data_IF_726814859859
#
_entry.id   IF_726814859859
#
_cell.length_a   1.000
_cell.length_b   1.000
_cell.length_c   1.000
_cell.angle_alpha   90.00
_cell.angle_beta   90.00
_cell.angle_gamma   90.00
#
_symmetry.space_group_name_H-M   'P 1'
#
loop_
_entity.id
_entity.type
_entity.pdbx_description
1 polymer ?
#
# COMPACT_ATOMS: atom_id res chain seq x y z
N UNK A 1 12.65 6.62 16.45
CA UNK A 1 13.40 5.40 16.94
C UNK A 1 13.48 5.14 18.03
N UNK A 2 11.99 5.44 18.45
CA UNK A 2 11.45 5.26 19.61
C UNK A 2 11.86 4.05 20.74
N UNK A 3 11.45 2.83 20.16
CA UNK A 3 11.19 1.45 21.01
C UNK A 3 13.41 1.67 21.62
N UNK A 4 13.83 1.94 20.82
CA UNK A 4 15.79 1.90 21.12
C UNK A 4 15.66 2.87 21.78
N UNK A 5 15.35 4.59 22.25
CA UNK A 5 15.46 5.18 23.17
C UNK A 5 14.71 4.96 24.74
N UNK A 6 13.66 4.29 24.14
CA UNK A 6 12.55 3.78 25.28
C UNK A 6 13.65 2.44 26.33
N UNK A 7 13.80 1.75 25.27
CA UNK A 7 15.06 0.49 26.05
C UNK A 7 16.11 1.14 26.89
N UNK A 8 16.68 1.97 26.06
CA UNK A 8 18.39 2.67 26.74
C UNK A 8 17.96 3.38 27.73
N UNK A 9 16.43 3.84 28.25
CA UNK A 9 16.46 4.35 29.33
C UNK A 9 15.86 3.61 30.25
N UNK A 10 15.07 2.80 30.13
CA UNK A 10 14.98 1.48 30.98
C UNK A 10 16.23 0.92 31.54
N UNK A 11 16.84 0.30 30.71
CA UNK A 11 18.47 -0.24 30.83
C UNK A 11 19.29 0.74 32.15
N UNK A 12 19.13 2.25 31.74
CA UNK A 12 19.44 3.66 32.78
C UNK A 12 18.97 3.95 33.67
N UNK A 13 17.43 2.82 34.01
CA UNK A 13 16.41 3.06 35.04
C UNK A 13 15.75 4.33 35.32
N UNK A 14 15.73 5.62 34.08
CA UNK A 14 14.85 6.30 33.56
C UNK A 14 13.64 5.86 32.40
N UNK A 15 13.36 7.00 32.04
CA UNK A 15 12.27 7.00 30.92
C UNK A 15 12.41 7.65 30.09
N UNK A 16 11.54 7.60 29.06
CA UNK A 16 11.96 8.23 28.03
C UNK A 16 10.66 9.08 27.29
N UNK A 17 10.82 10.56 27.02
CA UNK A 17 9.71 11.35 26.73
C UNK A 17 9.95 11.51 25.23
N UNK A 18 8.94 11.24 24.10
CA UNK A 18 8.86 11.13 22.97
C UNK A 18 8.58 12.84 22.75
N UNK A 19 8.94 13.26 21.80
CA UNK A 19 8.69 14.68 21.34
C UNK A 19 8.58 14.75 20.08
N UNK A 20 7.25 14.84 19.05
CA UNK A 20 6.80 14.68 17.60
C UNK A 20 6.93 15.77 17.17
N UNK A 21 6.53 16.94 17.86
CA UNK A 21 6.84 18.19 17.00
C UNK A 21 7.41 19.55 17.84
N UNK A 22 7.63 20.91 17.11
CA UNK A 22 8.12 21.70 18.18
C UNK A 22 6.95 22.65 18.87
N UNK A 23 5.97 22.64 18.73
CA UNK A 23 4.74 22.82 19.21
C UNK A 23 4.69 22.11 20.44
N UNK A 24 5.33 21.06 20.93
CA UNK A 24 5.25 20.29 22.18
C UNK A 24 6.20 20.32 22.74
N UNK A 25 7.10 20.91 23.04
CA UNK A 25 8.82 20.90 23.27
C UNK A 25 8.40 21.58 24.61
N UNK A 26 7.87 22.59 25.07
CA UNK A 26 7.78 23.61 26.14
C UNK A 26 6.70 22.80 27.09
N UNK A 27 5.65 21.97 26.61
CA UNK A 27 4.90 21.51 27.92
C UNK A 27 5.42 19.51 27.92
N UNK A 28 6.31 19.36 27.13
CA UNK A 28 6.55 17.83 27.72
C UNK A 28 8.16 18.42 28.31
N UNK A 29 8.87 18.98 27.88
CA UNK A 29 10.01 19.75 28.74
C UNK A 29 9.52 20.06 30.33
N UNK A 30 8.68 20.76 30.28
CA UNK A 30 8.58 21.28 31.50
C UNK A 30 7.82 20.74 33.28
N UNK A 31 7.00 19.18 32.02
CA UNK A 31 6.47 17.88 32.60
C UNK A 31 7.97 17.09 32.71
N UNK A 32 9.05 16.81 32.16
CA UNK A 32 10.10 15.98 32.46
C UNK A 32 10.71 16.60 33.37
N UNK A 33 10.86 18.16 33.43
CA UNK A 33 11.80 19.18 34.44
C UNK A 33 10.81 18.79 35.86
N UNK A 34 9.61 18.97 35.94
CA UNK A 34 9.31 18.67 37.36
C UNK A 34 9.11 17.69 37.97
N UNK A 35 9.02 16.48 37.16
CA UNK A 35 9.33 15.24 37.35
C UNK A 35 11.00 14.88 37.82
N UNK A 36 12.01 15.45 37.32
CA UNK A 36 13.34 15.00 38.08
C UNK A 36 13.23 16.11 38.99
N UNK A 37 12.70 17.05 39.55
CA UNK A 37 12.71 17.94 40.63
C UNK A 37 12.71 17.08 41.80
N UNK A 38 11.55 16.34 41.72
CA UNK A 38 10.45 15.44 42.64
C UNK A 38 11.01 13.96 42.79
N UNK A 39 12.24 13.28 42.86
CA UNK A 39 12.42 11.90 43.03
C UNK A 39 12.14 11.74 44.53
N UNK A 40 11.20 10.60 44.37
CA UNK A 40 10.32 10.27 45.80
C UNK A 40 11.02 8.92 46.19
N UNK A 41 12.06 7.75 45.57
CA UNK A 41 12.57 6.86 45.89
C UNK A 41 13.35 6.93 44.92
N UNK A 42 14.62 6.02 44.73
CA UNK A 42 15.90 5.46 44.50
C UNK A 42 16.29 4.48 44.53
N UNK A 43 17.21 3.61 43.54
CA UNK A 43 17.84 2.65 43.73
C UNK A 43 17.16 1.20 44.58
N UNK A 44 15.50 1.25 43.90
CA UNK A 44 14.34 0.09 44.73
C UNK A 44 15.07 -1.57 43.77
N UNK A 45 15.06 -2.21 44.55
CA UNK A 45 15.39 -3.66 45.15
C UNK A 45 14.18 -4.42 45.65
N UNK A 46 13.43 -4.92 45.18
CA UNK A 46 12.07 -6.43 45.92
C UNK A 46 13.40 -7.26 46.31
N UNK A 47 13.27 -7.09 47.47
CA UNK A 47 13.40 -8.72 48.50
C UNK A 47 12.08 -10.12 48.82
N UNK A 48 11.89 -10.94 47.50
CA UNK A 48 10.98 -11.87 47.96
C UNK A 48 11.52 -12.52 48.60
N UNK A 49 12.37 -12.54 49.93
CA UNK A 49 12.29 -13.37 50.90
C UNK A 49 12.29 -14.94 51.12
N UNK A 50 13.66 -15.02 50.09
CA UNK A 50 13.90 -16.61 49.18
C UNK A 50 12.63 -17.20 48.27
N UNK A 51 11.56 -16.50 48.51
CA UNK A 51 10.73 -16.82 47.31
C UNK A 51 11.64 -17.18 45.87
N UNK A 52 11.17 -18.16 44.65
CA UNK A 52 11.49 -17.91 43.69
C UNK A 52 10.59 -17.49 42.51
N UNK A 53 10.70 -15.96 42.36
CA UNK A 53 9.67 -14.89 41.88
C UNK A 53 10.71 -14.61 40.77
N UNK A 54 9.58 -14.48 39.50
CA UNK A 54 10.01 -13.75 38.43
C UNK A 54 9.25 -12.65 38.18
N UNK A 55 9.93 -11.07 38.39
CA UNK A 55 9.50 -10.13 38.23
C UNK A 55 9.90 -9.28 36.65
N UNK A 56 9.07 -8.31 36.42
CA UNK A 56 9.39 -7.48 35.47
C UNK A 56 9.11 -5.81 35.37
N UNK A 57 9.86 -4.95 35.46
CA UNK A 57 11.15 -5.04 34.72
C UNK A 57 11.89 -5.44 35.60
N UNK A 58 13.33 -6.20 35.01
CA UNK A 58 14.54 -6.11 35.27
C UNK A 58 15.43 -5.54 36.19
N UNK A 59 15.48 -4.01 35.84
CA UNK A 59 15.64 -3.18 36.45
C UNK A 59 14.83 -2.21 36.64
N UNK A 60 14.57 -1.68 38.18
CA UNK A 60 13.36 -1.38 38.74
C UNK A 60 13.65 0.14 38.33
N UNK A 61 13.19 0.98 37.86
CA UNK A 61 12.75 2.62 37.62
C UNK A 61 12.96 3.39 38.81
N UNK A 62 13.87 4.66 39.04
CA UNK A 62 13.22 5.36 39.98
C UNK A 62 12.23 5.76 40.07
N UNK A 63 11.52 6.26 41.28
CA UNK A 63 9.80 6.54 41.69
C UNK A 63 10.37 7.83 41.72
N UNK A 64 9.37 8.45 41.13
CA UNK A 64 8.96 10.18 40.87
C UNK A 64 7.95 10.31 41.22
N UNK A 65 7.48 11.83 41.68
CA UNK A 65 6.42 12.50 41.92
C UNK A 65 5.21 12.02 40.58
N UNK A 66 4.38 11.41 40.98
CA UNK A 66 3.65 11.71 39.65
C UNK A 66 3.31 10.59 38.83
N UNK A 67 4.43 9.58 38.73
CA UNK A 67 5.06 8.01 38.05
C UNK A 67 4.78 6.89 38.85
N UNK A 68 3.59 5.85 38.85
CA UNK A 68 3.67 4.85 39.78
C UNK A 68 4.67 4.06 39.19
N UNK A 69 5.42 3.27 39.47
CA UNK A 69 6.23 2.06 39.57
C UNK A 69 5.63 0.79 39.53
N UNK A 70 4.92 0.49 38.33
CA UNK A 70 4.39 -1.04 38.46
C UNK A 70 5.31 -2.02 38.18
N UNK A 71 5.15 -2.92 39.17
CA UNK A 71 6.23 -4.39 38.24
C UNK A 71 5.12 -5.34 38.32
N UNK A 72 5.19 -6.07 37.34
CA UNK A 72 4.54 -7.42 36.97
C UNK A 72 5.33 -8.81 37.72
N UNK A 73 4.88 -9.67 38.37
CA UNK A 73 5.38 -10.56 39.41
C UNK A 73 4.79 -11.90 39.14
N UNK A 74 5.76 -13.11 38.89
CA UNK A 74 5.25 -14.32 38.76
C UNK A 74 5.91 -15.33 40.26
N UNK A 75 4.93 -15.39 41.44
CA UNK A 75 5.16 -16.15 42.41
C UNK A 75 4.74 -17.64 42.55
N UNK A 76 5.45 -18.51 43.22
CA UNK A 76 4.84 -19.73 43.36
C UNK A 76 3.54 -19.73 44.57
N UNK A 77 3.43 -18.47 45.61
CA UNK A 77 2.68 -18.76 46.33
C UNK A 77 2.32 -17.42 46.75
N UNK A 78 1.60 -16.61 47.12
CA UNK A 78 0.74 -15.19 47.52
C UNK A 78 0.42 -15.23 48.78
N UNK A 79 0.60 -14.06 49.66
CA UNK A 79 0.44 -14.29 50.99
C UNK A 79 1.72 -14.28 52.10
N UNK A 80 2.77 -14.33 51.54
CA UNK A 80 4.29 -14.27 51.70
C UNK A 80 4.65 -12.91 51.91
N UNK A 81 5.70 -12.18 52.52
CA UNK A 81 6.61 -11.48 53.10
C UNK A 81 7.51 -10.67 51.90
N UNK A 82 7.35 -9.65 51.10
CA UNK A 82 8.31 -9.12 50.15
C UNK A 82 8.55 -7.50 50.94
N UNK A 83 9.73 -7.51 50.93
CA UNK A 83 10.71 -5.99 51.36
C UNK A 83 11.01 -5.46 50.04
N UNK A 84 10.79 -3.97 49.94
CA UNK A 84 11.21 -3.00 49.11
C UNK A 84 12.02 -2.58 49.82
N UNK A 85 13.15 -2.39 48.92
CA UNK A 85 14.36 -1.38 49.58
C UNK A 85 15.07 -0.33 48.64
N UNK A 86 15.32 1.02 49.24
CA UNK A 86 15.74 1.69 48.46
C UNK A 86 16.27 2.99 49.20
N UNK A 87 16.44 4.58 48.60
CA UNK A 87 16.77 5.10 48.96
C UNK A 87 15.62 6.32 48.82
N UNK A 88 15.48 7.44 50.09
CA UNK A 88 14.80 8.29 49.90
C UNK A 88 15.72 9.43 50.84
N UNK A 89 15.57 10.72 50.02
CA UNK A 89 16.45 11.72 50.14
C UNK A 89 17.53 11.41 50.70
N UNK A 90 18.63 10.60 50.08
CA UNK A 90 19.67 10.37 50.58
C UNK A 90 19.85 9.09 51.72
N UNK A 91 18.35 9.04 52.53
CA UNK A 91 18.96 7.91 53.28
C UNK A 91 17.98 6.63 53.19
N UNK A 92 19.00 5.07 53.64
CA UNK A 92 18.59 4.48 53.42
C UNK A 92 16.72 3.99 54.21
N UNK A 93 16.05 3.55 52.89
CA UNK A 93 14.73 3.27 53.32
C UNK A 93 14.53 1.82 53.20
N UNK A 94 13.42 1.08 53.73
CA UNK A 94 12.80 0.01 53.60
C UNK A 94 10.89 -0.33 54.02
N UNK A 95 10.11 -1.10 53.50
CA UNK A 95 9.27 -1.59 53.85
C UNK A 95 9.36 -2.77 53.51
N UNK A 96 8.61 -3.79 54.68
CA UNK A 96 8.41 -5.10 54.29
C UNK A 96 7.17 -4.99 54.79
N UNK A 97 6.33 -6.05 53.84
CA UNK A 97 4.73 -5.95 53.85
C UNK A 97 4.66 -7.24 53.31
N UNK A 98 3.08 -7.95 53.70
CA UNK A 98 2.81 -9.24 53.07
C UNK A 98 2.05 -8.79 52.20
N UNK A 99 2.39 -9.66 50.73
CA UNK A 99 1.62 -9.39 49.87
C UNK A 99 0.34 -10.31 49.83
N UNK A 100 -0.61 -9.81 50.51
CA UNK A 100 -2.48 -9.98 50.90
C UNK A 100 -3.13 -9.10 50.04
N UNK A 101 -4.31 -9.39 49.92
CA UNK A 101 -5.41 -8.72 48.75
C UNK A 101 -5.41 -8.43 47.79
N UNK A 102 -5.74 -7.31 47.31
CA UNK A 102 -5.42 -7.30 45.61
C UNK A 102 -6.91 -7.91 45.04
N UNK A 103 -7.74 -7.85 43.75
CA UNK A 103 -8.63 -8.42 42.96
C UNK A 103 -7.76 -9.40 42.21
N UNK A 104 -8.56 -10.64 42.07
CA UNK A 104 -8.39 -11.62 41.22
C UNK A 104 -8.75 -10.63 39.76
N UNK A 105 -7.88 -10.64 38.74
CA UNK A 105 -8.07 -9.90 37.44
C UNK A 105 -7.54 -11.09 36.61
N UNK A 106 -8.71 -11.28 35.37
CA UNK A 106 -8.05 -12.02 34.26
C UNK A 106 -6.74 -11.44 33.25
N UNK A 107 -6.22 -10.43 33.52
CA UNK A 107 -5.39 -10.27 32.50
C UNK A 107 -3.79 -9.47 33.45
N UNK A 108 -3.66 -9.90 34.57
CA UNK A 108 -2.56 -9.63 34.93
C UNK A 108 -1.71 -10.25 34.57
N UNK A 109 -1.86 -12.17 34.01
CA UNK A 109 -0.86 -12.89 33.56
C UNK A 109 -0.89 -12.88 32.30
N UNK A 110 -1.88 -11.86 31.40
CA UNK A 110 -0.98 -11.72 30.16
C UNK A 110 -0.79 -10.09 30.01
N UNK A 111 -0.69 -9.73 31.01
CA UNK A 111 0.21 -8.25 31.82
C UNK A 111 1.77 -8.76 31.73
N UNK A 112 2.06 -9.60 32.60
CA UNK A 112 2.78 -10.51 32.92
C UNK A 112 4.04 -10.89 31.98
N UNK A 113 3.03 -12.05 30.81
CA UNK A 113 3.34 -12.68 29.63
C UNK A 113 3.84 -11.75 28.54
N UNK A 114 3.38 -10.30 28.66
CA UNK A 114 3.68 -9.30 27.48
C UNK A 114 5.18 -8.56 27.92
N UNK A 115 5.31 -8.36 28.96
CA UNK A 115 6.83 -7.73 30.02
C UNK A 115 7.43 -8.79 29.44
N UNK A 116 7.50 -10.18 29.86
CA UNK A 116 8.20 -11.34 29.38
C UNK A 116 8.76 -11.16 27.96
N UNK A 117 7.91 -11.15 27.08
CA UNK A 117 7.94 -11.30 25.49
C UNK A 117 8.86 -10.23 25.32
N UNK A 118 8.63 -8.96 25.55
CA UNK A 118 9.36 -7.61 25.61
C UNK A 118 10.79 -7.99 25.96
N UNK A 119 11.01 -8.67 26.93
CA UNK A 119 12.79 -8.98 27.79
C UNK A 119 13.18 -9.91 26.70
N UNK A 120 12.41 -10.55 26.48
CA UNK A 120 13.02 -11.68 25.62
C UNK A 120 13.25 -11.13 23.90
N UNK A 121 12.77 -10.35 23.70
CA UNK A 121 13.07 -9.80 22.61
C UNK A 121 14.27 -8.63 22.53
N UNK A 122 14.22 -8.15 23.42
CA UNK A 122 15.67 -6.95 24.18
C UNK A 122 16.93 -8.26 23.67
N UNK A 123 16.80 -9.22 24.34
CA UNK A 123 17.65 -10.12 24.66
C UNK A 123 18.24 -10.88 22.76
N UNK A 124 17.17 -10.83 21.89
CA UNK A 124 17.55 -11.35 20.82
C UNK A 124 18.93 -10.16 20.20
N UNK A 125 19.06 -8.91 20.82
CA UNK A 125 19.42 -7.89 20.35
C UNK A 125 20.79 -7.64 21.09
N UNK A 126 21.09 -8.03 22.10
CA UNK A 126 22.37 -9.20 23.05
C UNK A 126 22.68 -10.20 21.98
N UNK A 127 22.30 -10.45 21.18
CA UNK A 127 23.37 -11.69 20.40
C UNK A 127 22.74 -13.23 20.71
N UNK A 128 21.61 -13.07 21.40
CA UNK A 128 20.66 -14.56 21.93
C UNK A 128 20.16 -15.21 21.06
N UNK A 129 20.80 -16.96 20.99
CA UNK A 129 20.33 -17.64 19.75
C UNK A 129 18.77 -17.60 19.58
N UNK A 130 18.19 -16.75 18.17
CA UNK A 130 17.10 -16.45 17.47
C UNK A 130 15.82 -17.50 17.48
N UNK A 131 16.36 -19.06 17.38
CA UNK A 131 15.63 -20.50 17.33
C UNK A 131 15.24 -20.16 18.81
N UNK A 132 15.85 -20.07 19.90
CA UNK A 132 15.48 -20.82 21.35
C UNK A 132 14.68 -19.88 21.79
N UNK A 133 14.84 -18.50 21.50
CA UNK A 133 14.22 -17.11 21.88
C UNK A 133 12.45 -17.29 21.08
N UNK A 134 12.75 -17.33 19.74
CA UNK A 134 11.25 -17.44 19.31
C UNK A 134 10.66 -18.77 20.13
N UNK A 135 10.79 -19.75 20.11
CA UNK A 135 10.16 -20.94 20.66
C UNK A 135 9.67 -21.00 21.70
N UNK A 136 10.29 -19.55 22.86
CA UNK A 136 9.92 -19.62 24.05
C UNK A 136 8.84 -18.35 23.90
N UNK A 137 8.68 -17.14 23.05
CA UNK A 137 7.73 -16.66 22.79
C UNK A 137 7.04 -17.12 22.05
N UNK A 138 7.15 -17.58 20.91
CA UNK A 138 5.93 -19.10 20.51
C UNK A 138 4.84 -19.43 22.16
N UNK A 139 6.34 -20.49 23.37
CA UNK A 139 5.23 -21.10 23.91
C UNK A 139 4.48 -20.45 24.72
N UNK A 140 5.01 -19.32 25.45
CA UNK A 140 4.18 -18.06 26.24
C UNK A 140 3.05 -17.30 25.36
N UNK A 141 3.22 -17.04 23.91
CA UNK A 141 2.04 -16.66 23.37
C UNK A 141 0.60 -17.24 23.49
N UNK A 142 1.22 -18.92 23.24
CA UNK A 142 -0.03 -19.72 23.09
C UNK A 142 -0.67 -19.96 24.33
N UNK A 143 0.09 -20.03 25.82
CA UNK A 143 -0.26 -20.15 27.13
C UNK A 143 -0.82 -19.12 27.80
N UNK A 144 -0.67 -17.76 27.10
CA UNK A 144 -1.41 -16.72 27.50
C UNK A 144 -2.13 -16.24 26.81
N UNK A 145 -2.87 -17.05 25.42
CA UNK A 145 -3.52 -16.38 24.40
C UNK A 145 -3.09 -14.94 23.68
N UNK A 146 -1.86 -14.86 23.83
CA UNK A 146 -1.79 -13.82 22.93
C UNK A 146 -0.90 -13.69 21.86
N UNK A 147 -1.17 -12.56 20.99
CA UNK A 147 -0.74 -12.51 19.49
C UNK A 147 0.82 -11.55 20.05
N UNK A 148 1.94 -12.39 18.84
CA UNK A 148 2.96 -12.24 19.36
C UNK A 148 3.21 -11.89 17.50
N UNK A 149 4.71 -11.72 17.38
CA UNK A 149 5.50 -11.42 16.17
C UNK A 149 5.94 -13.03 15.59
N UNK A 150 5.32 -14.05 16.20
CA UNK A 150 5.73 -15.22 15.74
C UNK A 150 4.15 -16.37 16.21
N UNK A 151 3.11 -15.52 16.96
CA UNK A 151 1.33 -16.18 16.15
C UNK A 151 0.42 -15.44 16.07
N UNK A 152 -0.44 -15.70 15.59
CA UNK A 152 -1.57 -15.51 14.70
C UNK A 152 -2.59 -15.81 15.16
N UNK A 153 -3.75 -15.24 15.27
CA UNK A 153 -5.29 -15.17 15.39
C UNK A 153 -5.88 -15.73 14.35
N UNK A 154 -5.75 -17.38 13.71
CA UNK A 154 -6.72 -17.52 12.54
C UNK A 154 -8.25 -18.09 12.78
N UNK A 155 -9.48 -17.15 12.21
CA UNK A 155 -10.60 -18.11 12.40
C UNK A 155 -10.75 -18.92 11.28
N UNK A 156 -11.27 -20.18 11.85
CA UNK A 156 -11.36 -21.79 11.20
C UNK A 156 -12.97 -21.88 11.46
N UNK A 157 -13.69 -21.77 10.31
CA UNK A 157 -15.63 -22.28 10.42
C UNK A 157 -15.16 -23.59 10.35
N UNK A 158 -15.96 -23.95 11.70
CA UNK A 158 -16.24 -25.32 12.40
C UNK A 158 -17.10 -25.78 11.28
N UNK A 159 -18.41 -25.33 10.65
CA UNK A 159 -19.34 -25.74 10.10
C UNK A 159 -18.83 -25.87 8.85
N UNK A 160 -18.51 -26.61 7.94
CA UNK A 160 -18.45 -26.86 6.61
C UNK A 160 -19.39 -26.31 5.76
N UNK A 161 -19.83 -24.94 5.26
CA UNK A 161 -21.32 -24.85 4.76
C UNK A 161 -21.84 -25.80 3.41
N UNK A 162 -20.62 -26.43 3.03
CA UNK A 162 -20.99 -27.45 1.79
C UNK A 162 -20.76 -29.15 2.45
N UNK A 163 -22.45 -29.56 2.50
CA UNK A 163 -22.17 -31.16 2.26
C UNK A 163 -20.96 -31.62 1.45
N UNK A 164 -20.27 -32.43 1.66
CA UNK A 164 -19.15 -33.19 0.81
C UNK A 164 -19.76 -34.24 -0.17
N UNK A 165 -21.04 -34.67 0.36
CA UNK A 165 -21.74 -35.57 -0.52
C UNK A 165 -22.31 -35.46 -1.78
N UNK A 166 -22.64 -34.04 -1.80
CA UNK A 166 -23.57 -33.26 -2.85
C UNK A 166 -22.70 -32.58 -4.13
N UNK A 167 -22.87 -33.52 -5.47
CA UNK A 167 -22.33 -32.81 -6.83
C UNK A 167 -22.79 -31.39 -6.98
N UNK A 168 -21.61 -30.78 -7.55
CA UNK A 168 -21.52 -29.38 -7.78
C UNK A 168 -22.59 -29.09 -8.81
N UNK A 169 -23.49 -28.14 -8.83
CA UNK A 169 -24.41 -27.79 -9.80
C UNK A 169 -23.46 -26.48 -10.39
N UNK A 170 -23.55 -26.34 -11.12
CA UNK A 170 -22.53 -25.10 -12.63
C UNK A 170 -24.02 -24.68 -12.71
N UNK A 171 -23.69 -23.48 -13.05
CA UNK A 171 -24.88 -22.65 -13.28
C UNK A 171 -23.99 -21.24 -14.35
N UNK A 172 -24.36 -21.05 -15.43
CA UNK A 172 -23.98 -19.90 -15.55
C UNK A 172 -24.32 -19.06 -15.65
N UNK A 173 -23.28 -18.03 -14.70
CA UNK A 173 -23.54 -16.40 -14.00
C UNK A 173 -23.31 -15.51 -15.11
N UNK A 174 -24.23 -14.79 -14.98
CA UNK A 174 -24.70 -13.76 -15.99
C UNK A 174 -23.24 -12.28 -15.35
N UNK A 175 -22.49 -12.08 -16.99
CA UNK A 175 -21.32 -11.25 -16.70
C UNK A 175 -21.91 -9.92 -16.38
N UNK A 176 -21.58 -9.27 -15.35
CA UNK A 176 -21.80 -8.00 -14.82
C UNK A 176 -20.81 -6.88 -16.26
N UNK A 177 -21.10 -6.63 -17.10
CA UNK A 177 -20.24 -5.78 -17.57
C UNK A 177 -19.64 -4.32 -16.97
N UNK A 178 -19.01 -3.66 -17.44
CA UNK A 178 -18.33 -2.86 -16.60
C UNK A 178 -19.80 -1.84 -17.35
N UNK A 179 -19.20 -0.15 -15.93
CA UNK A 179 -20.51 0.69 -15.79
C UNK A 179 -20.32 1.39 -17.06
N UNK A 180 -21.15 1.61 -17.66
CA UNK A 180 -21.43 2.34 -19.39
C UNK A 180 -21.34 1.29 -20.72
N UNK A 181 -21.22 0.23 -20.33
CA UNK A 181 -21.15 -1.12 -21.31
C UNK A 181 -22.49 -2.08 -21.54
N UNK A 182 -22.49 -1.03 -23.16
CA UNK A 182 -23.80 -1.59 -23.62
C UNK A 182 -23.54 -2.88 -24.19
N UNK A 183 -23.99 -4.26 -24.28
CA UNK A 183 -23.28 -5.41 -24.88
C UNK A 183 -23.74 -5.23 -26.77
N UNK A 184 -24.96 -4.61 -27.08
CA UNK A 184 -25.47 -4.24 -28.59
C UNK A 184 -24.23 -3.59 -29.16
N UNK A 185 -23.56 -2.70 -28.55
CA UNK A 185 -22.14 -1.79 -29.34
C UNK A 185 -21.00 -2.62 -29.29
N UNK A 186 -20.91 -3.97 -28.18
CA UNK A 186 -19.56 -4.28 -28.70
C UNK A 186 -19.81 -5.29 -29.95
N UNK A 187 -20.87 -5.93 -29.94
CA UNK A 187 -21.40 -7.01 -30.62
C UNK A 187 -21.63 -6.14 -31.86
N UNK A 188 -22.08 -4.89 -32.35
CA UNK A 188 -22.76 -4.33 -33.08
C UNK A 188 -21.19 -3.89 -34.02
N UNK A 189 -20.09 -3.40 -33.10
CA UNK A 189 -18.54 -3.05 -33.77
C UNK A 189 -17.67 -4.05 -34.69
N UNK A 190 -18.05 -5.48 -33.48
CA UNK A 190 -17.44 -6.46 -34.54
C UNK A 190 -17.83 -7.00 -35.79
N UNK A 191 -19.10 -6.50 -36.04
CA UNK A 191 -19.61 -7.23 -36.97
C UNK A 191 -19.15 -5.94 -38.29
N UNK A 192 -19.07 -4.65 -38.11
CA UNK A 192 -18.83 -3.61 -38.91
C UNK A 192 -17.41 -3.82 -39.15
N UNK A 193 -16.53 -4.30 -38.02
CA UNK A 193 -15.06 -4.53 -38.57
C UNK A 193 -14.97 -6.18 -39.21
N UNK A 194 -15.72 -6.90 -38.85
CA UNK A 194 -15.39 -8.45 -40.40
C UNK A 194 -16.14 -7.85 -41.25
N UNK A 195 -16.86 -7.16 -41.51
CA UNK A 195 -16.84 -6.88 -42.36
C UNK A 195 -16.04 -5.56 -43.72
N UNK A 196 -15.54 -5.12 -42.81
CA UNK A 196 -14.31 -3.98 -43.16
C UNK A 196 -13.24 -4.74 -43.88
N UNK A 197 -12.92 -5.92 -42.65
CA UNK A 197 -11.99 -6.98 -43.45
C UNK A 197 -12.12 -7.69 -44.29
N UNK A 198 -13.89 -8.11 -44.19
CA UNK A 198 -13.56 -9.38 -45.87
C UNK A 198 -13.58 -7.88 -46.96
N UNK A 199 -14.40 -6.62 -46.70
CA UNK A 199 -13.84 -6.24 -48.01
C UNK A 199 -12.29 -5.75 -48.18
N UNK A 200 -11.53 -5.96 -47.21
CA UNK A 200 -10.28 -5.11 -47.56
C UNK A 200 -9.26 -5.99 -48.16
N UNK A 201 -9.64 -7.85 -47.70
CA UNK A 201 -9.04 -8.79 -48.07
C UNK A 201 -9.71 -8.84 -49.73
N UNK A 202 -10.60 -8.61 -50.35
CA UNK A 202 -11.26 -9.07 -51.61
C UNK A 202 -10.71 -7.88 -52.43
N UNK A 203 -10.00 -6.62 -51.98
CA UNK A 203 -9.74 -5.66 -53.06
C UNK A 203 -8.33 -5.68 -52.71
N UNK A 204 -7.32 -6.27 -52.09
CA UNK A 204 -5.83 -7.24 -51.93
C UNK A 204 -5.86 -7.91 -52.55
N UNK A 205 -6.87 -9.10 -53.14
CA UNK A 205 -7.06 -10.04 -54.06
C UNK A 205 -6.76 -9.72 -55.57
N UNK A 206 -7.80 -8.67 -55.37
CA UNK A 206 -8.51 -7.97 -57.00
C UNK A 206 -7.19 -7.26 -57.50
N UNK A 207 -6.30 -6.22 -56.82
CA UNK A 207 -5.03 -5.52 -56.94
C UNK A 207 -3.90 -7.10 -57.40
N UNK A 208 -3.51 -8.12 -56.45
CA UNK A 208 -3.06 -9.34 -56.83
C UNK A 208 -3.45 -10.05 -58.37
N UNK A 209 -4.91 -10.25 -58.16
CA UNK A 209 -5.08 -10.54 -59.50
C UNK A 209 -4.84 -9.53 -60.92
N UNK A 210 -4.97 -8.13 -61.04
CA UNK A 210 -4.42 -7.52 -62.09
C UNK A 210 -2.69 -7.11 -62.10
N UNK A 211 -2.02 -7.06 -61.13
CA UNK A 211 -0.67 -7.62 -61.25
C UNK A 211 -0.16 -8.60 -62.12
N UNK A 212 -1.10 -9.66 -61.64
CA UNK A 212 -0.78 -10.82 -62.20
C UNK A 212 -0.77 -11.40 -64.00
N UNK A 213 -1.68 -10.26 -64.08
CA UNK A 213 -2.20 -10.30 -65.97
C UNK A 213 -1.53 -9.25 -66.29
N UNK A 214 -1.15 -8.15 -65.85
CA UNK A 214 0.10 -7.30 -66.27
C UNK A 214 1.72 -7.73 -66.85
N UNK A 215 1.83 -8.87 -65.12
CA UNK A 215 2.86 -9.51 -65.04
C UNK A 215 2.88 -10.42 -66.51
N UNK A 216 1.48 -11.22 -66.91
CA UNK A 216 1.78 -11.62 -68.09
C UNK A 216 1.65 -11.00 -69.71
N UNK A 217 1.02 -10.22 -68.81
CA UNK A 217 1.47 -9.78 -70.78
C UNK A 217 2.10 -8.98 -70.78
N UNK A 218 3.33 -8.53 -70.13
CA UNK A 218 4.30 -8.23 -70.56
C UNK A 218 5.45 -9.43 -70.47
N UNK A 219 4.86 -10.77 -70.07
CA UNK A 219 5.71 -11.60 -70.13
C UNK A 219 6.25 -12.29 -71.99
N UNK A 220 5.16 -11.82 -72.93
CA UNK A 220 5.23 -11.83 -74.36
C UNK A 220 6.02 -11.35 -75.08
N UNK A 221 6.78 -10.15 -74.81
CA UNK A 221 7.73 -9.23 -74.96
C UNK A 221 9.06 -10.01 -74.36
N UNK A 222 10.17 -10.41 -74.63
CA UNK A 222 11.52 -10.40 -74.66
C UNK A 222 12.05 -9.44 -73.98
N UNK A 223 11.67 -9.51 -72.26
CA UNK A 223 12.82 -8.45 -71.21
C UNK A 223 13.86 -9.32 -70.71
N UNK A 224 14.96 -8.57 -70.53
CA UNK A 224 16.29 -9.06 -69.98
C UNK A 224 15.83 -8.84 -68.15
N UNK A 225 16.41 -10.03 -67.52
CA UNK A 225 16.39 -10.27 -66.33
C UNK A 225 16.75 -8.54 -65.09
N UNK A 226 17.10 -7.97 -65.64
CA UNK A 226 17.72 -6.58 -64.94
C UNK A 226 16.18 -5.26 -64.63
N UNK A 227 15.72 -5.76 -66.19
CA UNK A 227 13.82 -5.10 -66.20
C UNK A 227 13.42 -5.26 -65.25
N UNK A 228 12.81 -6.35 -65.24
CA UNK A 228 12.30 -7.33 -64.27
C UNK A 228 12.39 -7.06 -63.26
N UNK A 229 13.92 -6.70 -62.69
CA UNK A 229 13.97 -6.23 -61.12
C UNK A 229 13.35 -4.87 -60.35
N UNK A 230 13.73 -4.09 -61.86
CA UNK A 230 13.07 -2.56 -61.36
C UNK A 230 11.71 -2.44 -61.55
N UNK A 231 11.20 -3.04 -62.77
CA UNK A 231 9.72 -2.99 -62.57
C UNK A 231 8.63 -3.76 -61.63
N UNK A 232 9.15 -5.41 -60.64
CA UNK A 232 8.97 -5.70 -59.58
C UNK A 232 9.04 -4.66 -58.49
N UNK A 233 10.06 -3.88 -58.28
CA UNK A 233 10.37 -2.71 -57.45
C UNK A 233 9.34 -1.71 -57.80
N UNK A 234 8.64 -1.13 -58.76
CA UNK A 234 7.53 -0.41 -59.25
C UNK A 234 6.23 -0.74 -59.00
N UNK A 235 6.03 -2.43 -59.32
CA UNK A 235 4.69 -2.68 -58.88
C UNK A 235 4.78 -2.83 -57.59
N UNK A 236 5.59 -3.44 -56.60
CA UNK A 236 5.49 -3.36 -54.93
C UNK A 236 5.72 -1.65 -54.91
N UNK A 237 6.07 -0.70 -55.25
CA UNK A 237 5.39 0.70 -55.01
C UNK A 237 4.04 1.19 -55.18
N UNK A 238 4.23 0.85 -56.34
CA UNK A 238 2.39 0.93 -56.44
C UNK A 238 1.55 0.28 -55.88
N UNK A 239 1.86 -0.69 -55.23
CA UNK A 239 0.56 -1.92 -54.46
C UNK A 239 0.66 -1.02 -53.30
N UNK A 240 1.92 -0.77 -52.38
CA UNK A 240 2.38 0.09 -51.43
C UNK A 240 1.35 1.11 -51.34
N UNK A 241 1.23 1.96 -52.31
CA UNK A 241 0.86 3.25 -53.07
C UNK A 241 -0.96 3.14 -52.73
N UNK A 242 -1.29 1.80 -53.27
CA UNK A 242 -2.99 1.44 -53.19
C UNK A 242 -3.42 0.94 -52.34
N UNK A 243 -2.27 0.56 -51.52
CA UNK A 243 -2.64 -0.22 -50.35
C UNK A 243 -2.59 1.39 -49.08
N UNK A 244 -1.66 2.01 -49.63
CA UNK A 244 -2.18 3.64 -48.44
C UNK A 244 -3.44 4.60 -49.17
N UNK A 245 -3.60 4.24 -50.24
CA UNK A 245 -4.88 5.47 -50.94
C UNK A 245 -6.12 4.45 -50.70
N UNK A 246 -6.27 3.15 -50.30
CA UNK A 246 -7.22 2.40 -50.00
C UNK A 246 -7.38 2.25 -48.44
N UNK A 247 -6.38 3.01 -47.79
CA UNK A 247 -6.65 3.49 -46.15
C UNK A 247 -7.17 4.68 -45.93
N UNK A 248 -7.01 5.84 -47.17
CA UNK A 248 -7.22 6.95 -47.24
C UNK A 248 -9.23 7.54 -46.65
N UNK A 249 -10.27 7.07 -47.10
CA UNK A 249 -11.56 7.14 -46.74
C UNK A 249 -12.03 7.31 -45.42
N UNK A 250 -10.85 7.20 -44.20
CA UNK A 250 -11.03 7.45 -43.14
C UNK A 250 -10.37 8.80 -42.67
N UNK A 251 -9.98 9.29 -43.51
CA UNK A 251 -9.53 10.60 -42.69
C UNK A 251 -10.49 12.17 -43.11
N UNK A 252 -10.69 12.42 -44.31
CA UNK A 252 -12.02 13.90 -44.74
C UNK A 252 -13.17 13.19 -45.12
N UNK A 253 -14.07 13.03 -43.62
CA UNK A 253 -15.85 13.52 -44.02
C UNK A 253 -16.17 14.07 -42.50
N UNK A 254 -16.19 15.35 -42.76
CA UNK A 254 -16.34 16.79 -41.86
C UNK A 254 -16.26 18.25 -42.35
N UNK A 255 -17.35 18.40 -42.85
CA UNK A 255 -17.15 20.14 -43.30
C UNK A 255 -18.73 20.27 -43.03
N UNK A 256 -19.29 20.00 -42.72
CA UNK A 256 -20.84 21.11 -42.63
C UNK A 256 -21.59 21.51 -44.10
N UNK A 257 -22.76 21.76 -43.43
CA UNK A 257 -24.35 22.47 -43.41
C UNK A 257 -25.24 22.61 -42.89
N UNK A 258 -25.52 23.87 -42.40
CA UNK A 258 -26.86 23.75 -41.27
C UNK A 258 -27.65 24.53 -42.33
N UNK A 259 -28.92 23.55 -42.16
CA UNK A 259 -30.53 24.52 -42.04
C UNK A 259 -31.20 24.49 -40.96
N UNK A 260 -32.13 25.14 -40.44
CA UNK A 260 -32.94 25.53 -39.49
C UNK A 260 -34.32 24.53 -39.61
N UNK A 261 -35.14 24.41 -38.56
CA UNK A 261 -36.05 24.53 -37.72
C UNK A 261 -37.36 23.70 -37.00
N UNK A 262 -37.95 24.14 -36.08
CA UNK A 262 -38.61 23.79 -34.96
C UNK A 262 -39.24 22.79 -34.58
N UNK A 263 -39.87 22.47 -33.97
CA UNK A 263 -40.49 22.84 -32.46
C UNK A 263 -40.88 21.71 -31.69
N UNK A 264 -40.63 21.36 -30.03
CA UNK A 264 -41.83 20.46 -29.59
C UNK A 264 -40.58 19.83 -28.32
N UNK A 265 -41.02 20.57 -27.05
CA UNK A 265 -41.35 19.42 -25.71
C UNK A 265 -40.75 18.51 -25.00
N UNK A 266 -39.97 18.84 -24.05
CA UNK A 266 -39.55 18.05 -22.82
C UNK A 266 -38.35 16.99 -22.53
N UNK A 267 -37.67 17.20 -21.75
CA UNK A 267 -36.63 16.60 -20.51
C UNK A 267 -34.61 16.45 -20.79
N UNK A 268 -34.55 17.22 -19.88
CA UNK A 268 -32.92 16.86 -20.08
C UNK A 268 -32.20 15.71 -20.04
N UNK A 269 -31.22 15.42 -21.51
CA UNK A 269 -30.81 14.55 -21.52
C UNK A 269 -29.72 15.39 -21.86
N UNK A 270 -28.39 14.60 -20.62
CA UNK A 270 -26.94 15.16 -21.25
C UNK A 270 -26.24 14.50 -21.82
N UNK A 271 -25.98 15.45 -22.88
CA UNK A 271 -25.00 14.51 -24.18
C UNK A 271 -23.71 14.39 -23.73
N UNK A 272 -23.44 13.29 -24.16
CA UNK A 272 -22.19 12.53 -24.01
C UNK A 272 -21.76 12.82 -25.23
N UNK A 273 -20.29 13.46 -24.96
CA UNK A 273 -19.45 13.76 -26.13
C UNK A 273 -18.40 12.86 -26.06
N UNK A 274 -18.41 11.92 -27.87
CA UNK A 274 -17.89 10.70 -28.27
C UNK A 274 -16.35 11.32 -27.88
N UNK A 275 -15.53 10.70 -27.31
CA UNK A 275 -14.01 10.31 -27.98
C UNK A 275 -13.57 9.23 -28.96
N UNK A 276 -13.19 9.69 -29.77
CA UNK A 276 -12.46 9.07 -30.85
C UNK A 276 -11.12 8.33 -30.43
N UNK A 277 -10.69 7.45 -31.12
CA UNK A 277 -9.50 6.40 -30.92
C UNK A 277 -7.71 7.09 -30.95
N UNK A 278 -7.79 6.78 -29.47
CA UNK A 278 -6.54 7.26 -28.50
C UNK A 278 -6.55 8.23 -27.46
N UNK A 279 -7.71 7.89 -26.75
CA UNK A 279 -7.39 8.26 -25.27
C UNK A 279 -7.29 7.25 -24.72
N UNK A 280 -6.32 7.66 -23.78
CA UNK A 280 -6.32 6.73 -22.30
C UNK A 280 -7.14 7.01 -21.52
N UNK A 281 -7.94 6.16 -20.73
CA UNK A 281 -8.67 6.51 -19.47
C UNK A 281 -8.61 7.65 -18.67
N UNK A 282 -9.55 8.59 -18.63
CA UNK A 282 -9.64 9.43 -17.62
C UNK A 282 -9.86 8.59 -15.86
N UNK A 283 -8.96 8.69 -15.58
CA UNK A 283 -8.71 8.52 -14.62
C UNK A 283 -9.14 10.09 -13.37
N UNK A 284 -10.05 10.36 -13.05
CA UNK A 284 -10.36 11.19 -11.96
C UNK A 284 -9.64 11.61 -10.92
N UNK A 285 -8.67 12.87 -11.66
CA UNK A 285 -7.41 13.69 -10.40
C UNK A 285 -7.89 15.22 -11.19
N UNK A 286 -7.48 16.15 -10.56
CA UNK A 286 -7.78 17.68 -11.17
C UNK A 286 -5.96 18.12 -12.18
N UNK A 287 -4.79 16.86 -12.59
CA UNK A 287 -3.85 17.24 -12.44
C UNK A 287 -3.70 18.17 -13.42
N UNK A 288 -4.42 18.30 -14.75
CA UNK A 288 -4.25 19.06 -16.06
C UNK A 288 -4.19 20.83 -15.74
N UNK A 289 -5.05 20.83 -14.47
CA UNK A 289 -4.95 22.67 -13.88
C UNK A 289 -3.70 22.67 -13.50
N UNK A 290 -2.75 21.71 -12.66
CA UNK A 290 -1.62 21.83 -11.63
C UNK A 290 -0.47 21.49 -13.12
N UNK A 291 -0.49 21.00 -13.68
CA UNK A 291 0.18 20.87 -15.28
C UNK A 291 0.02 22.27 -15.71
N UNK A 292 -0.70 22.78 -15.73
CA UNK A 292 -0.72 23.99 -16.99
C UNK A 292 -0.26 25.14 -16.16
N UNK A 293 -0.39 25.17 -14.41
CA UNK A 293 -0.07 26.27 -13.57
C UNK A 293 1.45 26.28 -13.25
N UNK A 294 1.45 24.76 -12.91
CA UNK A 294 3.35 24.19 -12.84
C UNK A 294 4.27 25.21 -14.49
N UNK A 295 3.39 24.64 -15.92
CA UNK A 295 4.89 24.73 -16.88
C UNK A 295 4.42 27.05 -17.22
N UNK A 296 3.14 27.49 -16.63
CA UNK A 296 3.09 29.06 -16.18
C UNK A 296 4.39 29.27 -15.33
N UNK A 297 4.88 28.60 -14.33
CA UNK A 297 5.56 28.75 -13.22
C UNK A 297 6.96 29.19 -13.71
N UNK A 298 7.23 28.05 -14.63
CA UNK A 298 8.79 27.59 -14.79
C UNK A 298 9.27 28.81 -16.04
N UNK A 299 7.92 28.79 -16.89
CA UNK A 299 8.10 29.60 -18.07
C UNK A 299 8.30 31.43 -17.13
N UNK A 300 7.87 31.73 -16.03
CA UNK A 300 7.90 32.99 -15.34
C UNK A 300 9.49 33.13 -14.92
N UNK A 301 9.54 31.82 -13.78
CA UNK A 301 10.67 31.65 -13.78
C UNK A 301 12.06 31.43 -14.71
N UNK A 302 11.81 31.16 -16.04
CA UNK A 302 13.06 31.59 -17.32
C UNK A 302 13.13 33.27 -17.39
N UNK A 303 12.15 33.79 -17.55
CA UNK A 303 11.94 34.85 -18.04
C UNK A 303 12.31 36.03 -16.96
N UNK A 304 12.39 35.63 -15.63
CA UNK A 304 12.91 36.17 -14.63
C UNK A 304 14.69 35.73 -14.44
N UNK A 305 14.89 35.28 -14.74
CA UNK A 305 16.67 34.20 -15.15
C UNK A 305 17.14 34.63 -16.10
N UNK A 306 16.88 35.27 -17.22
CA UNK A 306 17.19 36.02 -18.34
C UNK A 306 17.18 37.53 -18.19
N UNK A 307 16.38 37.84 -17.55
CA UNK A 307 16.71 38.89 -16.85
C UNK A 307 17.78 39.92 -15.92
N UNK A 308 18.09 38.81 -15.11
CA UNK A 308 19.16 38.80 -14.13
C UNK A 308 20.85 38.47 -14.40
N UNK A 309 20.34 38.25 -15.86
CA UNK A 309 22.03 37.87 -16.51
C UNK A 309 22.40 39.34 -17.38
N UNK A 310 21.24 40.38 -17.78
CA UNK A 310 21.31 41.90 -18.48
C UNK A 310 21.62 42.71 -17.44
N UNK A 311 21.86 42.43 -16.22
CA UNK A 311 22.32 43.86 -15.04
C UNK A 311 23.38 43.05 -13.93
N UNK A 312 24.37 42.10 -14.36
CA UNK A 312 25.59 41.73 -14.08
C UNK A 312 26.47 41.88 -14.87
#
# INVERSE_FOLDING_TARGET
NSHFMTKAAEYGSGSFTYIGSTTEVQRKMGELFSKLESPVLSQIVIDWKGQKAEHWPKYIPDLYLGEPVVIAAKLPKLGADVGIHGWRGGKPWAVDFKLEGGSTHAGIDRLFARRKIDSLNSRLLDGADADAVRAEIVAIGLNHHLVTKHTSLVAVEQVVSRPQDQSLKSSALPTNLPKGWVMEDIWAQRVKWAGEVKAMRNTIEKVREKGLVVAKAERKGKASAAELKEMQEKLRIEQERALAEAAEPMVSADTGTSAAVSVGTTTPKRIATAQGPGALPQTATGASLFLLVGLLLLALAFVARTRRRKFA
#
